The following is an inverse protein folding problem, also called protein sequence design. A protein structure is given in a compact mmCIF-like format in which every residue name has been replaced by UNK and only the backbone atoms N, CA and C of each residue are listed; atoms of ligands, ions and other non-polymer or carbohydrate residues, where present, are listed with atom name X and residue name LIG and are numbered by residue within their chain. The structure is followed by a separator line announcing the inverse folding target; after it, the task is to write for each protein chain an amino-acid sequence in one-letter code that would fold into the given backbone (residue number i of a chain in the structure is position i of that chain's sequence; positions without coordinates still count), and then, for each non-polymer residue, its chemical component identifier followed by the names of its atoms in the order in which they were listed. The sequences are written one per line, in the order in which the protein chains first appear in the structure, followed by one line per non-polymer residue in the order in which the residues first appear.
data_IF_367460890761
#
_entry.id   IF_367460890761
#
_cell.length_a   1.000
_cell.length_b   1.000
_cell.length_c   1.000
_cell.angle_alpha   90.00
_cell.angle_beta   90.00
_cell.angle_gamma   90.00
#
_symmetry.space_group_name_H-M   'P 1'
#
loop_
_entity.id
_entity.type
_entity.pdbx_description
1 polymer ?
#
# COMPACT_ATOMS: atom_id res chain seq x y z
N UNK A 1 -3.28 -17.43 -24.98
CA UNK A 1 -3.10 -16.78 -23.45
C UNK A 1 -2.41 -15.42 -23.38
N UNK A 2 -2.55 -14.15 -23.26
CA UNK A 2 -1.67 -12.99 -23.52
C UNK A 2 -1.75 -12.57 -22.51
N UNK A 3 -0.28 -12.38 -21.59
CA UNK A 3 -0.44 -11.43 -20.13
C UNK A 3 0.07 -10.20 -20.85
N UNK A 4 -1.31 -9.67 -20.38
CA UNK A 4 -0.73 -7.80 -20.37
C UNK A 4 0.10 -7.72 -18.79
N UNK A 5 0.69 -6.60 -19.59
CA UNK A 5 1.64 -6.22 -18.14
C UNK A 5 1.04 -5.68 -17.08
N UNK A 6 1.11 -5.99 -16.23
CA UNK A 6 0.31 -5.29 -14.78
C UNK A 6 0.72 -4.00 -14.39
N UNK A 7 0.03 -2.78 -14.67
CA UNK A 7 0.67 -1.68 -14.74
C UNK A 7 1.70 -1.31 -13.68
N UNK A 8 3.08 -0.47 -13.98
CA UNK A 8 3.71 -0.36 -12.94
C UNK A 8 3.34 0.45 -11.81
N UNK A 9 3.61 -0.48 -10.20
CA UNK A 9 3.21 0.47 -9.14
C UNK A 9 1.87 -0.42 -8.70
N UNK A 10 1.09 -1.52 -9.28
CA UNK A 10 0.01 -1.91 -8.99
C UNK A 10 0.17 -2.85 -7.94
N UNK A 11 1.03 -3.85 -8.08
CA UNK A 11 1.77 -4.40 -7.08
C UNK A 11 2.28 -4.10 -5.67
N UNK A 12 2.55 -2.73 -5.60
CA UNK A 12 3.24 -2.39 -4.54
C UNK A 12 2.15 -1.56 -3.83
N UNK A 13 1.42 -1.09 -4.66
CA UNK A 13 -0.05 -0.68 -4.28
C UNK A 13 -0.97 -1.68 -3.11
N UNK A 14 -1.12 -2.56 -4.03
CA UNK A 14 -2.29 -4.00 -3.51
C UNK A 14 -1.26 -4.60 -2.24
N UNK A 15 -0.32 -5.08 -2.62
CA UNK A 15 0.70 -5.51 -1.02
C UNK A 15 0.86 -4.38 0.09
N UNK A 16 0.90 -3.23 -0.28
CA UNK A 16 0.89 -2.30 0.78
C UNK A 16 -0.34 -2.15 1.43
N UNK A 17 -1.32 -1.69 1.01
CA UNK A 17 -2.88 -1.71 1.49
C UNK A 17 -3.12 -3.54 2.61
N UNK A 18 -2.43 -4.32 1.70
CA UNK A 18 -2.73 -5.65 2.46
C UNK A 18 -2.10 -5.84 3.66
N UNK A 19 -0.68 -5.33 3.72
CA UNK A 19 0.02 -5.53 4.83
C UNK A 19 -0.39 -3.94 5.74
N UNK A 20 -0.95 -3.36 5.12
CA UNK A 20 -1.46 -2.05 6.28
C UNK A 20 -2.29 -2.11 7.14
N UNK A 21 -3.22 -3.20 6.22
CA UNK A 21 -4.51 -3.94 7.47
C UNK A 21 -4.20 -4.91 8.07
N UNK A 22 -3.87 -5.74 7.40
CA UNK A 22 -3.57 -6.99 8.11
C UNK A 22 -2.04 -6.96 9.17
N UNK A 23 -1.11 -6.40 8.96
CA UNK A 23 -0.28 -6.15 10.11
C UNK A 23 -0.41 -5.79 11.56
N UNK A 24 -1.26 -4.85 11.66
CA UNK A 24 -1.85 -4.43 13.02
C UNK A 24 -2.69 -5.61 13.54
N UNK A 25 -3.74 -5.96 12.75
CA UNK A 25 -4.74 -6.98 13.47
C UNK A 25 -4.11 -8.40 13.64
N UNK A 26 -2.53 -8.47 12.61
CA UNK A 26 -2.16 -9.78 13.72
C UNK A 26 -1.25 -9.37 14.71
N UNK A 27 -0.64 -8.35 14.83
CA UNK A 27 -0.02 -7.82 16.04
C UNK A 27 -1.11 -7.85 16.99
N UNK A 28 -2.30 -7.44 17.11
CA UNK A 28 -3.28 -7.33 18.30
C UNK A 28 -3.89 -8.96 18.86
N UNK A 29 -3.76 -9.74 17.32
CA UNK A 29 -3.99 -11.12 17.40
C UNK A 29 -3.31 -12.17 18.64
N UNK A 30 -2.00 -11.67 18.56
CA UNK A 30 -0.52 -12.45 18.57
C UNK A 30 -0.53 -11.89 20.00
N UNK A 31 -0.93 -10.65 20.30
CA UNK A 31 -0.86 -10.25 21.72
C UNK A 31 -1.86 -10.73 22.69
N UNK A 32 -2.76 -10.54 21.95
CA UNK A 32 -4.36 -11.68 22.82
C UNK A 32 -3.73 -12.70 23.25
N UNK A 33 -3.33 -13.54 22.00
CA UNK A 33 -2.97 -15.27 22.07
C UNK A 33 -1.85 -15.15 23.13
N UNK A 34 -1.08 -14.06 23.36
CA UNK A 34 0.73 -14.48 23.88
C UNK A 34 -0.12 -14.54 25.41
N UNK A 35 -1.16 -14.23 25.65
CA UNK A 35 -1.80 -14.20 27.02
C UNK A 35 -0.76 -14.02 28.70
N UNK A 36 0.30 -13.36 28.90
CA UNK A 36 1.78 -13.39 29.64
C UNK A 36 0.59 -13.10 30.47
N UNK A 37 0.87 -13.19 31.81
CA UNK A 37 0.36 -12.53 33.26
C UNK A 37 1.39 -10.84 33.10
N UNK A 38 0.89 -10.27 33.52
CA UNK A 38 0.88 -8.80 33.46
C UNK A 38 2.18 -8.63 34.16
N UNK A 39 3.72 -9.41 33.88
CA UNK A 39 4.67 -9.25 34.80
C UNK A 39 5.45 -8.50 34.24
N UNK A 40 5.55 -7.64 33.25
CA UNK A 40 6.21 -6.65 32.42
C UNK A 40 5.51 -4.88 32.38
N UNK A 41 6.32 -3.99 32.37
CA UNK A 41 5.88 -2.74 32.08
C UNK A 41 5.20 -2.27 31.40
N UNK A 42 5.03 -3.03 30.17
CA UNK A 42 4.08 -3.32 29.02
C UNK A 42 2.99 -4.64 28.97
N UNK A 43 2.10 -4.29 28.82
CA UNK A 43 1.45 -5.81 28.51
C UNK A 43 1.63 -6.47 27.13
N UNK A 44 1.37 -7.36 26.98
CA UNK A 44 1.81 -8.26 25.82
C UNK A 44 1.10 -7.63 24.48
N UNK A 45 -0.03 -7.29 24.98
CA UNK A 45 -0.90 -6.96 23.79
C UNK A 45 -0.51 -5.04 23.25
N UNK A 46 0.31 -4.39 24.05
CA UNK A 46 0.79 -3.39 23.54
C UNK A 46 1.96 -3.67 23.01
N UNK A 47 2.81 -4.26 22.98
CA UNK A 47 3.85 -5.15 21.76
C UNK A 47 3.26 -5.05 20.77
N UNK A 48 2.38 -6.26 20.83
CA UNK A 48 2.13 -7.00 19.32
C UNK A 48 1.08 -5.76 18.68
N UNK A 49 0.51 -5.23 19.32
CA UNK A 49 -0.36 -3.77 18.37
C UNK A 49 0.88 -2.60 17.58
N UNK A 50 1.78 -2.61 18.97
CA UNK A 50 2.94 -1.68 18.46
C UNK A 50 3.58 -2.11 17.41
N UNK A 51 3.85 -3.13 17.14
CA UNK A 51 4.77 -3.84 16.20
C UNK A 51 3.90 -4.13 14.98
N UNK A 52 2.91 -4.19 15.16
CA UNK A 52 2.01 -4.55 13.79
C UNK A 52 1.38 -3.39 13.32
N UNK A 53 1.59 -2.34 14.15
CA UNK A 53 1.11 -0.60 13.72
C UNK A 53 2.81 -0.41 12.86
N UNK A 54 3.62 -0.39 13.35
CA UNK A 54 4.49 0.07 12.44
C UNK A 54 4.94 -0.42 11.39
N UNK A 55 4.56 -1.54 11.16
CA UNK A 55 4.93 -2.57 10.18
C UNK A 55 3.90 -2.49 9.35
N UNK A 56 2.47 -1.93 9.60
CA UNK A 56 1.49 -1.34 8.35
C UNK A 56 1.36 -0.10 8.48
N UNK A 57 2.44 1.03 8.62
CA UNK A 57 2.62 1.92 8.79
C UNK A 57 3.79 1.86 7.65
N UNK A 58 4.42 0.70 7.55
CA UNK A 58 5.81 0.57 6.38
C UNK A 58 4.94 -0.04 5.21
N UNK A 59 3.84 -0.45 5.65
CA UNK A 59 2.62 -0.96 4.39
C UNK A 59 1.79 0.21 3.48
N UNK A 60 1.35 1.46 4.60
CA UNK A 60 1.15 2.50 3.98
C UNK A 60 1.67 3.35 2.98
N UNK A 61 3.25 3.57 3.31
CA UNK A 61 4.56 4.51 2.40
C UNK A 61 4.46 3.14 1.81
N UNK A 62 4.29 2.06 1.19
CA UNK A 62 4.57 1.21 -0.30
C UNK A 62 3.28 1.91 -0.55
N UNK A 63 2.16 1.36 0.28
CA UNK A 63 1.00 1.53 -0.65
C UNK A 63 0.78 2.96 -1.87
N UNK A 64 1.09 4.15 -0.95
CA UNK A 64 0.99 5.66 -0.97
C UNK A 64 2.37 5.63 -2.26
N UNK A 65 3.66 5.06 -1.91
CA UNK A 65 4.41 5.17 -3.23
C UNK A 65 4.36 3.96 -4.62
N UNK A 66 3.19 3.16 -4.47
CA UNK A 66 2.71 2.33 -5.90
C UNK A 66 1.66 2.78 -6.05
N UNK A 67 0.61 3.87 -5.25
CA UNK A 67 -0.18 4.76 -6.16
C UNK A 67 0.39 6.09 -6.83
N UNK A 68 1.13 6.58 -5.92
CA UNK A 68 1.64 7.51 -7.21
C UNK A 68 2.39 6.98 -8.78
N UNK A 69 3.13 5.88 -8.02
CA UNK A 69 3.75 5.39 -9.19
C UNK A 69 3.10 5.02 -10.89
N UNK A 70 1.62 4.27 -10.11
CA UNK A 70 0.37 3.96 -10.84
C UNK A 70 0.11 5.10 -11.42
N UNK A 71 -0.59 6.27 -10.99
CA UNK A 71 -0.61 7.53 -11.34
C UNK A 71 -0.03 8.65 -12.36
N UNK A 72 0.99 8.57 -12.10
CA UNK A 72 2.43 8.90 -13.09
C UNK A 72 2.32 7.92 -14.32
N UNK A 73 2.32 6.59 -14.34
CA UNK A 73 2.73 6.02 -15.55
C UNK A 73 1.09 5.87 -16.46
N UNK A 74 -0.53 6.42 -16.13
CA UNK A 74 -1.71 6.35 -16.63
C UNK A 74 -1.53 8.18 -16.78
N UNK A 75 -0.94 9.26 -16.53
CA UNK A 75 -0.57 10.19 -17.20
C UNK A 75 0.12 10.62 -17.80
N UNK A 76 1.37 10.08 -18.15
CA UNK A 76 1.98 9.59 -19.07
C UNK A 76 1.35 8.98 -20.33
N UNK A 77 0.59 8.29 -19.85
CA UNK A 77 -0.23 6.67 -21.10
C UNK A 77 -1.19 8.69 -21.41
N UNK A 78 -1.97 9.08 -21.21
CA UNK A 78 -2.80 10.03 -21.33
C UNK A 78 -2.37 11.58 -21.92
N UNK A 79 -1.38 11.55 -21.81
CA UNK A 79 -0.92 12.71 -22.51
C UNK A 79 -0.29 12.22 -24.13
N UNK A 80 0.20 10.89 -23.71
CA UNK A 80 0.13 10.09 -25.40
C UNK A 80 -0.27 10.18 -26.11
N UNK A 81 -1.54 9.90 -25.70
CA UNK A 81 -2.91 9.38 -26.80
C UNK A 81 -3.39 10.83 -27.13
N UNK A 82 -3.32 11.88 -26.44
CA UNK A 82 -3.95 13.55 -26.58
C UNK A 82 -3.08 14.10 -28.10
N UNK A 83 -2.41 13.18 -28.41
CA UNK A 83 -1.42 13.78 -30.04
C UNK A 83 -2.80 14.68 -30.79
N UNK A 84 -2.02 15.64 -31.94
CA UNK A 84 -2.14 17.00 -32.14
C UNK A 84 -3.73 16.95 -32.85
N UNK A 85 -4.30 17.13 -32.23
CA UNK A 85 -5.99 17.08 -32.61
C UNK A 85 -6.42 18.57 -32.54
N UNK A 86 -5.99 19.49 -31.69
CA UNK A 86 -6.79 20.72 -31.13
C UNK A 86 -6.08 22.10 -31.09
N UNK A 87 -4.82 21.51 -31.90
CA UNK A 87 -4.27 23.15 -32.63
C UNK A 87 -3.85 23.38 -34.04
N UNK A 88 -4.24 22.42 -35.18
CA UNK A 88 -4.25 21.98 -36.51
C UNK A 88 -5.61 22.30 -37.10
N UNK A 89 -6.49 23.09 -36.50
CA UNK A 89 -7.97 23.19 -36.33
C UNK A 89 -8.77 24.41 -36.60
N UNK A 90 -7.22 25.49 -35.97
CA UNK A 90 -8.05 26.54 -36.69
C UNK A 90 -7.55 27.28 -37.69
N UNK A 91 -8.67 27.81 -38.11
CA UNK A 91 -8.24 28.30 -39.77
C UNK A 91 -7.54 30.26 -39.44
#
# INVERSE_FOLDING_TARGET
MRLEPTAPGFWMTALGVVVAALAPLFGFLFGVMSGRSDTGMFSPLYWGLFTGVIIGGVGVLAAVAGGVRLWRHHQGARAANAGPTASELRP
#
